data_IF_041643823968
#
_entry.id   IF_041643823968
#
_cell.length_a   1.000
_cell.length_b   1.000
_cell.length_c   1.000
_cell.angle_alpha   90.00
_cell.angle_beta   90.00
_cell.angle_gamma   90.00
#
_symmetry.space_group_name_H-M   'P 1'
#
loop_
_entity.id
_entity.type
_entity.pdbx_description
1 polymer ?
#
# COMPACT_ATOMS: atom_id res chain seq x y z
N UNK A 1 22.14 -5.40 10.60
CA UNK A 1 20.79 -6.25 11.25
C UNK A 1 20.09 -6.53 9.81
N UNK A 2 19.53 -7.20 8.85
CA UNK A 2 19.33 -7.21 7.77
C UNK A 2 17.49 -7.66 7.88
N UNK A 3 16.73 -6.06 7.59
CA UNK A 3 15.59 -5.96 8.31
C UNK A 3 14.47 -6.89 7.31
N UNK A 4 13.58 -7.62 8.02
CA UNK A 4 12.95 -8.65 7.18
C UNK A 4 11.98 -8.04 6.01
N UNK A 5 11.54 -8.59 5.34
CA UNK A 5 11.36 -8.52 3.64
C UNK A 5 10.02 -8.62 4.36
N UNK A 6 8.92 -7.44 3.38
CA UNK A 6 7.42 -7.06 3.32
C UNK A 6 6.90 -7.93 1.62
N UNK A 7 6.46 -8.58 1.82
CA UNK A 7 5.26 -8.47 0.67
C UNK A 7 4.38 -7.37 0.81
N UNK A 8 4.17 -6.43 0.14
CA UNK A 8 3.22 -5.22 -0.29
C UNK A 8 2.37 -5.84 -1.49
N UNK A 9 1.11 -6.46 -1.09
CA UNK A 9 0.16 -7.04 -2.32
C UNK A 9 -0.39 -6.01 -2.51
N UNK A 10 -1.10 -5.71 -4.05
CA UNK A 10 -1.63 -4.56 -4.55
C UNK A 10 -2.33 -5.07 -5.53
N UNK A 11 -3.59 -5.31 -5.36
CA UNK A 11 -4.87 -5.18 -6.56
C UNK A 11 -4.69 -3.84 -6.87
N UNK A 12 -5.02 -3.65 -7.99
CA UNK A 12 -5.42 -2.57 -9.12
C UNK A 12 -6.66 -3.13 -10.07
N UNK A 13 -6.98 -2.23 -10.64
CA UNK A 13 -8.20 -1.38 -11.41
C UNK A 13 -8.24 -0.20 -11.94
N UNK A 14 -7.59 -0.31 -13.10
CA UNK A 14 -7.96 1.16 -13.56
C UNK A 14 -8.13 2.36 -12.47
N UNK A 15 -6.87 2.09 -12.08
CA UNK A 15 -6.60 3.41 -10.78
C UNK A 15 -4.82 3.48 -11.36
N UNK A 16 -4.33 3.90 -12.42
CA UNK A 16 -2.85 3.96 -12.67
C UNK A 16 -2.22 5.11 -11.85
N UNK A 17 -2.70 6.36 -11.53
CA UNK A 17 -2.54 7.53 -10.87
C UNK A 17 -2.03 7.00 -9.14
N UNK A 18 -3.16 6.83 -8.65
CA UNK A 18 -3.00 6.12 -7.75
C UNK A 18 -2.19 5.14 -7.41
N UNK A 19 -1.69 4.39 -8.21
CA UNK A 19 -1.33 3.03 -8.02
C UNK A 19 0.39 3.56 -8.15
N UNK A 20 0.96 4.68 -9.24
CA UNK A 20 2.19 4.91 -9.13
C UNK A 20 2.45 5.92 -7.78
N UNK A 21 1.39 6.53 -7.33
CA UNK A 21 2.06 6.96 -6.02
C UNK A 21 2.17 5.99 -4.85
N UNK A 22 0.97 5.35 -4.68
CA UNK A 22 1.35 4.02 -3.88
C UNK A 22 2.58 3.34 -3.81
N UNK A 23 3.21 2.88 -5.41
CA UNK A 23 4.08 2.36 -5.37
C UNK A 23 5.70 3.13 -5.14
N UNK A 24 5.84 4.34 -5.71
CA UNK A 24 6.65 5.18 -5.21
C UNK A 24 7.07 5.26 -3.55
N UNK A 25 5.80 5.74 -2.99
CA UNK A 25 5.98 5.47 -1.55
C UNK A 25 6.06 4.65 -0.69
N UNK A 26 6.09 3.13 -1.34
CA UNK A 26 6.59 2.22 -1.11
C UNK A 26 8.35 1.88 -1.33
N UNK A 27 8.39 2.24 -2.39
CA UNK A 27 9.78 1.85 -2.73
C UNK A 27 11.01 3.48 -1.65
N UNK A 28 10.37 4.11 -1.44
CA UNK A 28 10.51 5.27 -0.42
C UNK A 28 11.25 4.68 1.05
N UNK A 29 10.77 3.58 1.30
CA UNK A 29 10.86 2.71 2.20
C UNK A 29 12.08 2.38 2.61
N UNK A 30 12.71 2.20 3.60
CA UNK A 30 14.03 1.68 3.48
C UNK A 30 14.35 -0.17 3.79
N UNK A 31 13.16 -0.53 3.78
CA UNK A 31 13.50 -2.04 3.44
C UNK A 31 13.38 -3.27 2.37
N UNK A 32 13.90 -2.30 1.55
CA UNK A 32 13.97 -2.69 0.11
C UNK A 32 12.80 -3.83 0.16
N UNK A 33 11.23 -3.61 0.28
CA UNK A 33 10.24 -4.72 -0.15
C UNK A 33 10.23 -5.24 -1.01
N UNK A 34 9.44 -6.28 -0.99
CA UNK A 34 9.01 -6.90 -2.32
C UNK A 34 7.09 -5.80 -2.77
N UNK A 35 7.14 -5.83 -4.03
CA UNK A 35 5.80 -5.03 -4.50
C UNK A 35 5.54 -6.58 -5.48
N UNK A 36 3.84 -6.87 -4.98
CA UNK A 36 3.17 -7.47 -5.53
C UNK A 36 1.86 -6.68 -6.48
N UNK A 37 2.01 -6.45 -7.57
CA UNK A 37 0.59 -5.70 -8.45
C UNK A 37 0.02 -6.53 -9.44
N UNK A 38 -1.06 -6.52 -8.30
CA UNK A 38 -1.78 -7.68 -9.16
C UNK A 38 -3.08 -6.40 -10.41
N UNK A 39 -2.74 -7.09 -11.16
CA UNK A 39 -3.52 -5.71 -12.23
C UNK A 39 -5.03 -6.73 -12.92
N UNK A 40 -5.91 -6.33 -12.60
CA UNK A 40 -7.58 -6.78 -12.78
C UNK A 40 -7.95 -6.56 -13.69
N UNK A 41 -7.64 -6.32 -15.34
CA UNK A 41 -7.89 -5.95 -16.38
C UNK A 41 -8.14 -4.81 -16.25
N UNK A 42 -6.90 -3.91 -16.03
CA UNK A 42 -7.05 -2.63 -16.60
C UNK A 42 -7.17 -2.53 -18.11
N UNK A 43 -7.65 -1.07 -18.36
CA UNK A 43 -7.63 -0.34 -19.87
C UNK A 43 -6.97 0.74 -19.77
N UNK A 44 -6.49 1.41 -18.70
CA UNK A 44 -5.99 2.84 -18.55
C UNK A 44 -4.55 3.09 -18.85
N UNK A 45 -3.67 2.16 -19.12
CA UNK A 45 -2.32 2.16 -19.46
C UNK A 45 -1.42 1.71 -18.32
N UNK A 46 -2.23 0.89 -17.41
CA UNK A 46 -1.62 0.05 -15.64
C UNK A 46 -0.43 -0.79 -16.41
N UNK A 47 -0.97 -1.69 -17.42
CA UNK A 47 0.10 -2.73 -17.98
C UNK A 47 1.36 -2.20 -18.47
N UNK A 48 1.53 -1.20 -19.44
CA UNK A 48 2.46 -0.49 -20.42
C UNK A 48 3.39 0.07 -18.90
N UNK A 49 2.94 0.90 -18.24
CA UNK A 49 3.87 1.84 -16.66
C UNK A 49 4.67 0.35 -15.97
N UNK A 50 3.80 -0.37 -15.55
CA UNK A 50 4.27 -1.37 -14.81
C UNK A 50 5.51 -1.91 -15.79
N UNK A 51 5.39 -2.60 -16.89
CA UNK A 51 6.26 -3.06 -17.42
C UNK A 51 7.18 -2.11 -18.38
N UNK A 52 7.08 -0.89 -17.91
CA UNK A 52 8.42 0.10 -18.11
C UNK A 52 9.18 0.23 -16.88
N UNK A 53 9.07 -0.41 -15.75
CA UNK A 53 9.78 0.00 -14.21
C UNK A 53 11.06 -0.83 -14.19
N UNK A 54 11.06 -1.84 -14.81
CA UNK A 54 12.38 -2.50 -14.71
C UNK A 54 12.96 -2.94 -13.33
N UNK A 55 11.80 -3.27 -12.57
CA UNK A 55 12.27 -3.28 -10.61
C UNK A 55 12.30 -4.62 -10.79
N UNK A 56 13.46 -5.39 -10.07
CA UNK A 56 13.65 -6.41 -9.75
C UNK A 56 12.97 -6.84 -8.56
N UNK A 57 12.59 -6.22 -8.20
CA UNK A 57 11.72 -7.02 -6.35
C UNK A 57 10.14 -6.56 -6.65
N UNK A 58 10.04 -6.31 -8.23
CA UNK A 58 8.27 -5.77 -8.41
C UNK A 58 8.03 -7.24 -9.17
N UNK A 59 6.77 -8.04 -8.16
CA UNK A 59 5.82 -8.87 -9.01
C UNK A 59 4.92 -8.65 -9.60
N UNK A 60 4.20 -9.00 -10.65
CA UNK A 60 3.11 -8.61 -11.34
C UNK A 60 1.93 -10.04 -11.75
N UNK A 61 1.21 -9.68 -11.46
CA UNK A 61 -0.05 -10.48 -11.79
C UNK A 61 -0.70 -9.59 -12.75
N UNK A 62 -1.14 -10.40 -13.83
CA UNK A 62 -1.76 -9.89 -14.90
C UNK A 62 -3.21 -10.52 -15.16
N UNK A 63 -4.23 -10.21 -15.12
CA UNK A 63 -5.23 -10.51 -15.03
C UNK A 63 -6.09 -10.47 -17.02
N UNK A 64 -6.13 -10.96 -18.05
CA UNK A 64 -5.90 -10.22 -19.14
C UNK A 64 -7.79 -9.44 -19.19
N UNK A 65 -8.83 -10.21 -18.49
CA UNK A 65 -10.39 -9.88 -18.68
C UNK A 65 -10.44 -11.10 -19.87
N UNK A 66 -12.11 -10.35 -20.31
CA UNK A 66 -12.66 -9.59 -19.88
C UNK A 66 -12.71 -9.89 -18.81
N UNK A 67 -13.54 -10.85 -17.73
CA UNK A 67 -13.49 -11.10 -16.52
C UNK A 67 -12.86 -10.73 -15.36
N UNK A 68 -13.26 -9.88 -14.70
CA UNK A 68 -12.58 -9.46 -13.22
C UNK A 68 -12.65 -10.66 -11.97
N UNK A 69 -11.46 -10.74 -11.53
CA UNK A 69 -11.58 -11.51 -9.96
C UNK A 69 -12.07 -11.11 -9.41
N UNK A 70 -11.98 -9.47 -8.70
CA UNK A 70 -12.18 -8.70 -8.07
C UNK A 70 -11.05 -8.75 -7.12
N UNK A 71 -11.46 -7.57 -6.02
CA UNK A 71 -10.86 -7.43 -4.57
C UNK A 71 -10.21 -8.46 -3.60
N UNK A 72 -11.18 -9.54 -3.43
CA UNK A 72 -11.41 -10.38 -2.67
C UNK A 72 -10.32 -11.61 -3.44
N UNK A 73 -10.59 -12.33 -4.40
CA UNK A 73 -9.98 -13.25 -5.34
C UNK A 73 -8.42 -12.41 -5.76
N UNK A 74 -8.09 -11.33 -5.91
CA UNK A 74 -7.06 -10.82 -6.27
C UNK A 74 -6.04 -10.83 -4.97
N UNK A 75 -6.67 -10.21 -3.64
CA UNK A 75 -5.95 -10.63 -2.45
C UNK A 75 -5.41 -12.08 -2.00
N UNK A 76 -5.89 -13.40 -2.29
CA UNK A 76 -5.83 -14.85 -2.51
C UNK A 76 -5.40 -15.01 -3.21
N UNK A 77 -4.68 -14.16 -4.23
CA UNK A 77 -3.87 -14.49 -5.35
C UNK A 77 -2.12 -14.19 -4.67
N UNK A 78 -2.93 -12.88 -4.75
CA UNK A 78 -1.09 -12.24 -3.91
C UNK A 78 -0.84 -13.22 -3.37
N UNK A 79 -1.49 -13.87 -1.94
CA UNK A 79 -1.26 -14.52 -0.69
C UNK A 79 -0.44 -15.65 -1.51
N UNK A 80 -0.80 -16.28 -2.12
CA UNK A 80 -0.57 -17.30 -2.65
C UNK A 80 0.96 -17.20 -3.80
N UNK A 81 0.67 -15.97 -4.05
CA UNK A 81 2.07 -15.37 -5.19
C UNK A 81 3.51 -14.51 -4.14
N UNK A 82 2.63 -14.30 -2.87
CA UNK A 82 3.89 -13.45 -1.98
C UNK A 82 5.48 -14.60 -2.01
N UNK A 83 6.40 -14.06 -2.09
CA UNK A 83 7.95 -14.59 -1.76
C UNK A 83 8.33 -14.08 -0.13
N UNK A 84 7.51 -14.00 0.42
CA UNK A 84 8.16 -13.50 2.41
C UNK A 84 7.22 -14.07 3.04
N UNK A 85 7.66 -14.18 4.05
CA UNK A 85 6.90 -14.75 5.44
C UNK A 85 6.04 -13.45 6.13
N UNK A 86 6.15 -12.59 5.55
CA UNK A 86 5.42 -11.52 5.74
C UNK A 86 4.29 -10.44 4.58
N UNK A 87 3.07 -10.24 4.62
CA UNK A 87 2.31 -10.28 4.14
C UNK A 87 1.63 -8.73 4.47
N UNK A 88 1.39 -7.94 3.41
CA UNK A 88 1.29 -6.65 4.08
C UNK A 88 -0.43 -6.30 2.66
N UNK A 89 -1.38 -6.65 2.87
CA UNK A 89 -2.35 -6.32 1.83
C UNK A 89 -2.57 -4.62 2.48
N UNK A 90 -2.17 -4.04 0.93
CA UNK A 90 -2.34 -2.21 1.08
C UNK A 90 -2.99 -2.13 -0.69
N UNK A 91 -3.70 -1.19 -0.18
CA UNK A 91 -4.96 -0.22 -1.80
C UNK A 91 -3.81 0.21 -2.72
N UNK A 92 -4.86 0.13 -3.46
CA UNK A 92 -3.57 1.07 -4.70
C UNK A 92 -3.79 2.53 -4.56
N UNK A 93 -4.65 3.07 -3.99
CA UNK A 93 -4.70 4.23 -3.70
C UNK A 93 -4.52 4.81 -1.88
N UNK A 94 -3.60 3.67 -1.44
CA UNK A 94 -3.24 4.03 -0.60
C UNK A 94 -1.63 4.92 -0.72
N UNK A 95 -0.80 5.77 0.34
CA UNK A 95 0.46 6.01 0.18
C UNK A 95 0.84 5.64 1.82
N UNK A 96 2.25 4.82 2.03
CA UNK A 96 2.84 4.63 2.96
C UNK A 96 3.61 5.50 3.52
N UNK A 97 3.46 5.63 4.64
CA UNK A 97 3.93 6.70 5.50
C UNK A 97 5.30 6.44 5.85
N UNK A 98 6.17 7.54 5.65
CA UNK A 98 7.85 7.12 6.45
C UNK A 98 7.91 6.09 7.58
N UNK A 99 8.76 5.34 7.53
CA UNK A 99 9.03 4.11 8.44
C UNK A 99 7.63 3.42 9.29
N UNK A 100 6.67 3.26 7.92
CA UNK A 100 5.64 2.18 7.80
C UNK A 100 6.45 0.59 8.48
N UNK A 101 7.27 0.39 7.17
CA UNK A 101 7.55 -0.57 7.74
C UNK A 101 8.28 -0.98 8.81
N UNK A 102 8.99 -0.50 9.51
CA UNK A 102 9.97 -0.24 11.11
C UNK A 102 8.76 -0.43 12.13
N UNK A 103 7.55 0.57 11.76
CA UNK A 103 6.52 -0.04 13.03
C UNK A 103 6.00 -0.85 13.18
N UNK A 104 5.36 -1.87 11.57
CA UNK A 104 4.59 -2.82 11.60
C UNK A 104 5.89 -4.11 12.37
N UNK A 105 7.14 -4.11 11.72
CA UNK A 105 7.40 -5.06 11.92
C UNK A 105 7.90 -5.26 13.56
N UNK A 106 8.43 -3.98 14.34
CA UNK A 106 8.28 -3.84 15.79
C UNK A 106 7.55 -4.17 16.68
N UNK A 107 5.80 -4.36 15.87
CA UNK A 107 4.88 -4.96 16.56
C UNK A 107 4.16 -6.38 16.37
N UNK A 108 4.66 -6.61 14.67
CA UNK A 108 4.41 -7.92 14.26
C UNK A 108 4.73 -9.16 15.44
N UNK A 109 4.25 -10.11 15.23
CA UNK A 109 4.84 -11.37 16.05
C UNK A 109 3.96 -12.77 15.52
N UNK A 110 4.77 -13.51 16.16
CA UNK A 110 4.15 -14.82 15.23
C UNK A 110 2.84 -14.90 16.25
N UNK A 111 1.61 -15.50 15.13
CA UNK A 111 0.35 -15.59 14.92
C UNK A 111 -1.13 -13.98 15.47
N UNK A 112 -0.19 -12.91 14.94
CA UNK A 112 -0.37 -11.48 15.21
C UNK A 112 -0.79 -11.25 14.15
N UNK A 113 -1.82 -10.45 13.21
CA UNK A 113 -2.21 -9.14 12.29
C UNK A 113 -2.11 -8.02 13.27
N UNK A 114 -1.04 -6.87 12.38
CA UNK A 114 -0.74 -5.71 12.41
C UNK A 114 -1.54 -4.59 11.72
N UNK A 115 -2.61 -4.05 11.92
CA UNK A 115 -2.66 -2.92 11.27
C UNK A 115 -2.34 -1.19 11.63
N UNK A 116 -1.90 -0.78 10.50
CA UNK A 116 -1.68 1.02 11.06
C UNK A 116 -3.23 1.39 10.84
N UNK A 117 -2.84 2.67 11.61
CA UNK A 117 -3.84 3.62 11.60
C UNK A 117 -4.05 3.77 9.66
N UNK A 118 -5.43 4.30 9.72
CA UNK A 118 -5.27 5.00 8.32
C UNK A 118 -5.82 6.56 8.93
N UNK A 119 -5.45 7.51 7.58
CA UNK A 119 -4.90 8.60 7.56
C UNK A 119 -6.05 8.99 6.32
N UNK A 120 -7.20 9.77 6.72
CA UNK A 120 -8.57 9.97 5.41
C UNK A 120 -8.48 11.16 5.51
N UNK A 121 -8.82 12.22 4.42
CA UNK A 121 -9.57 13.19 4.15
C UNK A 121 -11.06 13.01 4.63
N UNK A 122 -11.70 13.98 5.59
CA UNK A 122 -13.13 13.54 6.27
C UNK A 122 -14.21 13.43 5.39
N UNK A 123 -13.84 12.69 4.39
CA UNK A 123 -15.01 12.46 3.28
C UNK A 123 -16.55 11.11 4.17
N UNK A 124 -15.54 10.67 5.22
CA UNK A 124 -16.67 10.05 5.69
C UNK A 124 -16.62 10.04 7.56
N UNK A 125 -16.99 9.91 7.99
CA UNK A 125 -17.71 9.15 9.65
C UNK A 125 -16.53 8.73 10.18
N UNK A 126 -15.61 9.56 11.56
CA UNK A 126 -14.78 9.34 12.04
C UNK A 126 -14.84 7.60 12.56
N UNK A 127 -13.87 7.56 13.12
CA UNK A 127 -13.78 5.93 14.02
C UNK A 127 -12.16 5.74 14.39
N UNK A 128 -12.10 4.76 15.24
CA UNK A 128 -11.34 4.21 15.91
C UNK A 128 -9.54 3.91 15.17
N UNK A 129 -10.06 3.36 13.98
CA UNK A 129 -9.15 3.26 13.40
C UNK A 129 -8.42 3.68 11.98
N UNK A 130 -8.81 5.05 12.13
CA UNK A 130 -8.52 6.21 11.17
C UNK A 130 -8.65 7.39 12.29
N UNK A 131 -7.81 8.18 11.22
CA UNK A 131 -7.82 10.12 11.57
C UNK A 131 -8.05 10.62 10.65
N UNK A 132 -8.90 11.37 11.17
CA UNK A 132 -9.46 13.00 9.82
C UNK A 132 -8.52 13.50 9.46
N UNK A 133 -7.65 13.80 8.47
CA UNK A 133 -6.98 14.44 7.86
C UNK A 133 -6.95 15.23 6.91
N UNK A 134 -6.72 16.27 5.93
CA UNK A 134 -6.98 16.42 4.81
C UNK A 134 -5.08 17.02 4.34
N UNK A 135 -5.05 16.12 3.75
CA UNK A 135 -3.31 16.24 2.73
C UNK A 135 -4.28 16.11 1.38
N UNK A 136 -5.30 16.29 0.78
CA UNK A 136 -5.43 16.39 -0.97
C UNK A 136 -6.46 14.87 -0.78
N UNK A 137 -7.56 14.94 -1.68
CA UNK A 137 -8.53 13.65 -2.14
C UNK A 137 -8.11 12.88 -3.34
N UNK A 138 -7.61 13.83 -4.44
CA UNK A 138 -6.96 13.31 -5.84
C UNK A 138 -5.59 13.40 -5.43
N UNK A 139 -4.84 12.78 -7.02
CA UNK A 139 -3.32 12.52 -7.01
C UNK A 139 -2.92 13.87 -7.34
N UNK A 140 -3.47 14.65 -7.94
CA UNK A 140 -3.23 15.93 -8.14
C UNK A 140 -2.97 16.99 -6.85
N UNK A 141 -3.75 16.89 -6.26
CA UNK A 141 -3.82 17.63 -4.83
C UNK A 141 -3.59 17.14 -3.36
N UNK A 142 -3.13 16.12 -3.62
CA UNK A 142 -2.39 15.64 -2.68
C UNK A 142 -1.07 15.51 -2.33
N UNK A 143 -0.77 16.39 -1.23
CA UNK A 143 0.53 17.23 -0.73
C UNK A 143 1.48 16.25 0.51
N UNK A 144 2.33 15.26 -0.73
CA UNK A 144 3.23 14.03 -0.02
C UNK A 144 4.28 14.91 0.90
N UNK A 145 4.69 16.37 1.33
CA UNK A 145 5.41 16.63 1.79
C UNK A 145 4.82 17.32 3.00
N UNK A 146 3.47 17.83 3.23
CA UNK A 146 2.80 17.92 4.32
C UNK A 146 2.34 16.93 4.72
N UNK A 147 2.05 15.71 4.43
CA UNK A 147 1.82 14.52 4.89
C UNK A 147 3.32 13.59 5.70
N UNK A 148 3.91 13.72 5.14
CA UNK A 148 5.05 13.36 5.51
C UNK A 148 5.96 14.33 6.71
N UNK A 149 5.76 15.02 6.65
CA UNK A 149 5.93 16.19 7.98
C UNK A 149 5.53 15.92 8.88
N UNK A 150 4.04 16.19 8.84
CA UNK A 150 3.18 15.66 10.15
C UNK A 150 3.68 14.43 10.50
N UNK A 151 3.50 13.17 9.54
CA UNK A 151 3.50 11.82 10.25
C UNK A 151 5.26 11.90 10.98
N UNK A 152 5.94 13.02 10.71
CA UNK A 152 7.03 12.75 11.44
C UNK A 152 7.11 13.79 12.85
N UNK A 153 6.44 14.79 12.88
CA UNK A 153 6.68 15.38 13.82
C UNK A 153 5.23 15.90 14.70
N UNK A 154 4.32 15.47 14.50
CA UNK A 154 2.71 15.73 15.03
C UNK A 154 1.92 14.47 14.95
N UNK A 155 2.35 13.61 14.78
CA UNK A 155 1.35 12.61 14.37
C UNK A 155 1.53 12.05 15.98
N UNK A 156 0.60 11.87 16.52
CA UNK A 156 0.19 10.51 17.27
C UNK A 156 -1.02 9.90 17.81
N UNK A 157 -0.82 8.71 17.89
CA UNK A 157 -1.41 7.08 17.61
C UNK A 157 -2.35 7.51 18.10
N UNK A 158 -3.59 7.86 17.58
CA UNK A 158 -5.01 7.60 18.33
C UNK A 158 -4.94 5.72 18.83
N UNK A 159 -5.17 6.09 19.80
CA UNK A 159 -5.12 4.82 21.03
C UNK A 159 -5.48 3.33 20.22
N UNK A 160 -4.97 2.85 19.61
CA UNK A 160 -4.93 1.65 19.01
C UNK A 160 -4.63 0.24 19.83
N UNK A 161 -5.08 0.29 20.82
CA UNK A 161 -4.25 -0.99 21.77
C UNK A 161 -5.28 -2.15 21.10
N UNK A 162 -4.96 -2.78 20.17
CA UNK A 162 -5.93 -4.34 20.09
C UNK A 162 -5.25 -4.85 21.60
#
# INVERSE_FOLDING_TARGET
INMKKITFVIPSRNNLEFLQLAYKSIRNLKGNHEILVLNDASTDGTQEWINSLGDNDLIVYHNPGPERIGIVGMFDKGIEMARTDIIMAFHADMVAAPNLDKHILKHLKRGTVVSATRVEPPLHPDGPEKMLMNFGIEVEDFDINKFNNWVSNDYQPKHGTL
#
